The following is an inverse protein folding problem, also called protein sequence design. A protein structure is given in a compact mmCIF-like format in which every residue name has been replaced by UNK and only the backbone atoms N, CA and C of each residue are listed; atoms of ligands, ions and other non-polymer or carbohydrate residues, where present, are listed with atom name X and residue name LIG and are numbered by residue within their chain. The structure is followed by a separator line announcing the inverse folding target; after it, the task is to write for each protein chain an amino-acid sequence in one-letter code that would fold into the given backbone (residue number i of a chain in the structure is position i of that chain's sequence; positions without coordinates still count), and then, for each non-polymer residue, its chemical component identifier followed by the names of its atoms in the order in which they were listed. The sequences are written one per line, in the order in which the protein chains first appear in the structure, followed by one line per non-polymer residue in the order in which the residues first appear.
data_IF_914864828458
#
_entry.id   IF_914864828458
#
_cell.length_a   1.000
_cell.length_b   1.000
_cell.length_c   1.000
_cell.angle_alpha   90.00
_cell.angle_beta   90.00
_cell.angle_gamma   90.00
#
_symmetry.space_group_name_H-M   'P 1'
#
loop_
_entity.id
_entity.type
_entity.pdbx_description
1 polymer ?
#
# COMPACT_ATOMS: atom_id res chain seq x y z
N UNK A 1 -1.12 5.60 -9.08
CA UNK A 1 0.23 5.75 -9.70
C UNK A 1 0.52 6.89 -10.70
N UNK A 2 -0.41 7.55 -11.37
CA UNK A 2 -0.27 8.60 -12.20
C UNK A 2 -0.06 9.89 -10.90
N UNK A 3 -0.77 10.50 -9.78
CA UNK A 3 -0.42 10.98 -8.72
C UNK A 3 1.38 10.89 -8.14
N UNK A 4 1.86 9.70 -7.98
CA UNK A 4 3.00 9.41 -7.62
C UNK A 4 4.03 9.30 -8.56
N UNK A 5 3.54 9.83 -9.80
CA UNK A 5 4.54 10.23 -11.18
C UNK A 5 4.76 11.49 -10.66
N UNK A 6 3.86 12.25 -10.92
CA UNK A 6 3.52 13.44 -10.78
C UNK A 6 4.41 14.43 -9.85
N UNK A 7 4.06 13.57 -8.57
CA UNK A 7 4.77 14.14 -7.29
C UNK A 7 6.51 14.10 -7.76
N UNK A 8 6.65 12.90 -8.04
CA UNK A 8 8.52 12.49 -8.37
C UNK A 8 8.82 13.40 -9.06
N UNK A 9 8.21 13.72 -10.30
CA UNK A 9 8.39 14.89 -11.05
C UNK A 9 8.79 16.01 -10.65
N UNK A 10 7.90 16.49 -9.93
CA UNK A 10 8.28 17.99 -9.21
C UNK A 10 9.21 18.07 -7.98
N UNK A 11 10.12 16.60 -7.68
CA UNK A 11 11.21 17.28 -7.32
C UNK A 11 11.00 17.25 -5.42
N UNK A 12 9.56 17.75 -4.98
CA UNK A 12 9.79 17.95 -3.63
C UNK A 12 9.43 16.65 -3.00
N UNK A 13 8.74 16.80 -1.86
CA UNK A 13 8.62 16.02 -0.59
C UNK A 13 8.78 14.60 -1.25
N UNK A 14 9.68 13.84 -0.62
CA UNK A 14 9.65 11.94 -0.85
C UNK A 14 8.13 11.68 -0.84
N UNK A 15 8.00 10.35 -1.84
CA UNK A 15 6.74 9.87 -2.03
C UNK A 15 6.80 8.32 -1.88
N UNK A 16 6.02 8.12 -0.88
CA UNK A 16 6.59 6.44 -0.75
C UNK A 16 4.85 5.61 -1.62
N UNK A 17 5.24 4.64 -2.17
CA UNK A 17 3.83 3.83 -2.46
C UNK A 17 4.10 2.25 -2.51
N UNK A 18 2.77 1.99 -1.91
CA UNK A 18 2.42 0.44 -1.46
C UNK A 18 1.12 0.01 -2.31
N UNK A 19 1.24 -1.22 -2.09
CA UNK A 19 0.40 -2.27 -2.55
C UNK A 19 -0.43 -3.09 -1.87
N UNK A 20 -1.19 -3.63 -1.41
CA UNK A 20 -1.73 -4.54 -0.24
C UNK A 20 -2.47 -5.81 -0.91
N UNK A 21 -1.46 -6.41 -0.79
CA UNK A 21 -2.05 -8.06 -1.35
C UNK A 21 -2.39 -8.81 -0.38
N UNK A 22 -2.28 -8.82 0.53
CA UNK A 22 -3.20 -9.49 2.38
C UNK A 22 -4.73 -9.29 1.57
N UNK A 23 -4.87 -10.98 1.85
CA UNK A 23 -6.20 -11.15 1.63
C UNK A 23 -6.89 -11.40 2.78
N UNK A 24 -7.91 -10.73 3.02
CA UNK A 24 -9.01 -11.17 3.93
C UNK A 24 -9.27 -11.87 4.03
N UNK A 25 -9.21 -13.28 5.04
CA UNK A 25 -9.91 -14.28 5.13
C UNK A 25 -11.31 -14.37 5.55
N UNK A 26 -12.23 -13.19 5.27
CA UNK A 26 -13.61 -12.97 5.76
C UNK A 26 -14.54 -14.01 4.47
N UNK A 27 -15.27 -14.82 4.37
CA UNK A 27 -16.19 -15.55 3.48
C UNK A 27 -15.49 -16.41 2.93
N UNK A 28 -14.26 -16.90 3.47
CA UNK A 28 -13.00 -17.73 2.72
C UNK A 28 -12.19 -17.11 2.08
N UNK A 29 -12.10 -16.11 2.17
CA UNK A 29 -10.92 -15.07 1.17
C UNK A 29 -11.55 -14.54 -0.33
N UNK A 30 -13.00 -14.95 -0.71
CA UNK A 30 -13.59 -14.45 -1.70
C UNK A 30 -13.15 -13.02 -2.26
N UNK A 31 -13.49 -12.16 -1.53
CA UNK A 31 -12.84 -10.84 -1.47
C UNK A 31 -11.74 -10.45 -1.48
N UNK A 32 -10.52 -10.95 -1.40
CA UNK A 32 -8.94 -10.87 -2.04
C UNK A 32 -8.91 -9.73 -1.33
N UNK A 33 -8.41 -8.58 -1.35
CA UNK A 33 -8.01 -7.56 -1.30
C UNK A 33 -9.16 -6.07 -1.83
N UNK A 34 -9.96 -6.20 -0.77
CA UNK A 34 -11.31 -5.52 -1.23
C UNK A 34 -10.78 -3.63 -1.56
N UNK A 35 -11.30 -2.84 -1.79
CA UNK A 35 -11.31 -1.42 -1.64
C UNK A 35 -11.40 -0.78 -0.12
N UNK A 36 -11.01 -0.10 0.55
CA UNK A 36 -10.61 0.43 1.87
C UNK A 36 -10.56 -0.36 2.90
N UNK A 37 -10.04 -1.66 2.25
CA UNK A 37 -9.22 -2.87 3.56
C UNK A 37 -8.19 -2.33 4.05
N UNK A 38 -7.62 -1.55 3.61
CA UNK A 38 -6.18 -0.92 4.53
C UNK A 38 -6.37 -0.22 5.35
N UNK A 39 -7.96 0.81 5.32
CA UNK A 39 -8.56 1.23 6.51
C UNK A 39 -7.91 0.94 8.14
N UNK A 40 -8.76 -0.18 8.65
CA UNK A 40 -8.74 -0.87 9.76
C UNK A 40 -7.22 -1.33 9.67
N UNK A 41 -5.64 -1.72 8.74
CA UNK A 41 -4.96 -2.04 9.26
C UNK A 41 -4.09 -0.99 9.45
N UNK A 42 -3.99 0.61 8.91
CA UNK A 42 -3.55 1.34 8.78
C UNK A 42 -3.65 2.73 10.55
N UNK A 43 -4.85 2.05 10.85
CA UNK A 43 -5.37 2.48 12.57
C UNK A 43 -5.43 1.99 13.27
N UNK A 44 -4.65 0.56 12.97
CA UNK A 44 -4.39 -0.71 14.25
C UNK A 44 -5.85 -0.58 14.77
N UNK A 45 -6.75 -0.70 14.00
CA UNK A 45 -8.28 -0.74 14.69
C UNK A 45 -8.79 -2.37 14.12
N UNK A 46 -8.27 -3.33 14.36
CA UNK A 46 -8.12 -4.65 13.76
C UNK A 46 -10.28 -5.22 15.07
N UNK A 47 -10.13 -4.42 16.06
CA UNK A 47 -11.30 -5.50 16.36
C UNK A 47 -12.64 -4.80 15.98
N UNK A 48 -12.61 -3.35 15.59
CA UNK A 48 -13.99 -2.87 15.35
C UNK A 48 -13.43 -2.96 13.60
N UNK A 49 -12.49 -3.52 12.64
CA UNK A 49 -12.53 -3.89 11.30
C UNK A 49 -12.77 -5.31 11.14
N UNK A 50 -13.29 -5.88 12.01
CA UNK A 50 -12.76 -7.48 12.31
C UNK A 50 -14.10 -8.21 10.72
N UNK A 51 -15.33 -7.61 10.60
CA UNK A 51 -16.06 -7.28 9.50
C UNK A 51 -15.44 -7.32 8.26
N UNK A 52 -14.49 -6.68 8.09
CA UNK A 52 -13.50 -6.61 6.70
C UNK A 52 -12.68 -7.51 6.99
N UNK A 53 -11.60 -7.48 7.41
CA UNK A 53 -10.25 -7.95 7.88
C UNK A 53 -10.09 -9.18 8.71
N UNK A 54 -11.33 -9.65 9.24
CA UNK A 54 -11.66 -10.72 9.93
C UNK A 54 -10.65 -10.74 11.08
N UNK A 55 -11.04 -11.90 11.85
CA UNK A 55 -9.98 -12.21 13.39
C UNK A 55 -9.04 -13.09 13.35
N UNK A 56 -7.88 -12.97 14.02
CA UNK A 56 -6.83 -13.88 13.83
C UNK A 56 -5.55 -12.96 13.39
N UNK A 57 -4.26 -13.86 13.35
CA UNK A 57 -2.72 -13.62 14.04
C UNK A 57 -2.70 -12.50 12.48
N UNK A 58 -3.13 -13.08 11.77
CA UNK A 58 -2.47 -12.56 10.16
C UNK A 58 -2.83 -10.98 9.99
N UNK A 59 -4.73 -10.79 10.70
CA UNK A 59 -5.08 -9.59 10.13
C UNK A 59 -4.39 -8.32 11.35
N UNK A 60 -4.16 -9.46 12.90
CA UNK A 60 -3.59 -8.34 13.22
C UNK A 60 -1.83 -8.00 13.16
N UNK A 61 -1.38 -9.05 12.78
CA UNK A 61 0.34 -8.93 11.78
C UNK A 61 -0.20 -7.59 10.94
N UNK A 62 -0.53 -7.65 9.87
CA UNK A 62 -1.12 -6.95 8.95
C UNK A 62 -1.12 -5.32 9.68
N UNK A 63 -2.09 -5.81 10.31
CA UNK A 63 -2.64 -4.20 11.46
C UNK A 63 -1.69 -3.46 11.94
N UNK A 64 -0.51 -4.20 12.59
CA UNK A 64 0.86 -4.15 13.43
C UNK A 64 2.28 -3.48 12.29
N UNK A 65 2.42 -4.24 10.99
CA UNK A 65 3.11 -3.76 9.94
C UNK A 65 2.81 -2.63 9.88
N UNK A 66 1.59 -2.07 8.97
CA UNK A 66 0.77 -0.99 8.60
C UNK A 66 0.97 0.49 9.08
N UNK A 67 0.37 0.33 10.54
CA UNK A 67 0.04 1.30 11.32
C UNK A 67 1.66 1.58 11.56
N UNK A 68 2.74 0.45 12.17
CA UNK A 68 3.91 1.14 12.47
C UNK A 68 4.58 2.20 11.58
N UNK A 69 4.47 1.59 9.92
CA UNK A 69 4.67 2.58 8.90
C UNK A 69 4.48 3.54 8.95
N UNK A 70 2.94 3.70 9.05
CA UNK A 70 2.02 5.07 8.93
C UNK A 70 2.26 6.39 9.65
N UNK A 71 2.51 5.54 11.44
CA UNK A 71 3.16 6.18 12.41
C UNK A 71 4.86 6.72 12.09
N UNK A 72 5.85 5.66 11.81
CA UNK A 72 7.36 6.30 11.21
C UNK A 72 6.68 7.59 10.50
N UNK A 73 6.32 7.19 9.18
CA UNK A 73 6.03 8.78 8.03
C UNK A 73 5.45 9.69 8.76
N UNK A 74 4.58 9.61 9.58
CA UNK A 74 4.29 10.80 10.11
C UNK A 74 5.20 11.45 10.87
N UNK A 75 5.83 10.60 11.77
CA UNK A 75 6.94 11.48 12.59
C UNK A 75 8.63 12.06 11.82
N UNK A 76 8.53 11.57 10.73
CA UNK A 76 9.98 11.32 10.31
C UNK A 76 9.77 12.01 8.97
N UNK A 77 8.47 11.57 8.22
CA UNK A 77 8.77 11.64 6.69
C UNK A 77 9.49 9.93 5.94
N UNK A 78 9.56 9.51 6.96
CA UNK A 78 9.98 7.99 6.19
C UNK A 78 9.07 7.15 6.98
N UNK A 79 9.20 5.83 6.22
CA UNK A 79 8.05 4.68 6.30
C UNK A 79 9.24 3.25 6.94
N UNK A 80 10.12 3.57 7.39
CA UNK A 80 10.64 2.35 7.97
C UNK A 80 10.49 2.30 9.29
N UNK A 81 10.93 0.88 9.35
CA UNK A 81 10.33 0.30 10.36
C UNK A 81 11.69 -0.84 10.61
N UNK A 82 11.70 -1.39 12.02
CA UNK A 82 12.67 -2.86 11.63
C UNK A 82 11.38 -3.80 11.25
N UNK A 83 10.47 -3.89 11.04
CA UNK A 83 9.71 -5.15 10.44
C UNK A 83 9.24 -4.98 9.23
N UNK A 84 9.78 -4.46 8.82
CA UNK A 84 9.74 -3.89 7.30
C UNK A 84 10.84 -4.03 6.43
N UNK A 85 11.25 -4.34 5.26
CA UNK A 85 12.13 -4.55 4.25
C UNK A 85 12.63 -2.92 4.00
N UNK A 86 14.03 -2.23 3.93
CA UNK A 86 13.65 -1.31 3.69
C UNK A 86 13.33 -0.44 2.37
N UNK A 87 12.22 0.56 3.00
CA UNK A 87 11.43 1.03 1.84
C UNK A 87 11.93 2.63 1.21
N UNK A 88 11.97 2.13 0.04
CA UNK A 88 12.49 2.93 -0.64
C UNK A 88 11.47 4.32 -1.29
N UNK A 89 12.17 5.45 -1.15
CA UNK A 89 11.48 6.66 -2.04
C UNK A 89 11.21 6.10 -3.56
N UNK A 90 9.82 6.55 -4.19
CA UNK A 90 8.94 6.13 -5.32
C UNK A 90 10.14 7.60 -6.51
N UNK A 91 10.70 6.41 -7.19
CA UNK A 91 11.29 7.02 -8.44
C UNK A 91 11.07 6.68 -9.45
N UNK A 92 10.90 6.90 -10.71
CA UNK A 92 10.14 7.03 -11.95
C UNK A 92 11.20 6.08 -12.61
N UNK A 93 11.86 5.49 -12.54
CA UNK A 93 12.98 4.58 -13.16
C UNK A 93 12.87 3.26 -12.61
N UNK A 94 12.63 3.37 -11.23
CA UNK A 94 12.80 2.23 -10.07
C UNK A 94 11.56 1.70 -9.96
N UNK A 95 10.46 2.66 -9.78
CA UNK A 95 9.24 2.47 -9.42
C UNK A 95 8.92 1.45 -8.52
N UNK A 96 9.49 1.98 -7.12
CA UNK A 96 9.78 0.66 -6.05
C UNK A 96 8.51 0.70 -5.33
N UNK A 97 8.12 -0.18 -4.88
CA UNK A 97 6.37 -0.06 -4.25
C UNK A 97 6.95 -1.56 -3.17
N UNK A 98 6.26 -0.81 -2.03
CA UNK A 98 5.92 -1.64 -0.96
C UNK A 98 4.98 -2.45 -1.22
N UNK A 99 5.20 -4.20 -1.14
CA UNK A 99 3.67 -4.72 -1.56
C UNK A 99 3.85 -5.55 0.18
N UNK A 100 2.15 -5.25 0.48
CA UNK A 100 1.87 -5.56 1.67
C UNK A 100 1.42 -7.15 2.09
N UNK A 101 2.04 -8.28 2.43
CA UNK A 101 1.22 -9.18 2.48
C UNK A 101 2.14 -9.69 3.78
N UNK A 102 1.50 -10.93 4.46
CA UNK A 102 2.27 -11.37 5.58
C UNK A 102 3.66 -11.53 5.41
N UNK A 103 4.35 -11.76 4.54
CA UNK A 103 6.03 -11.28 4.63
C UNK A 103 6.22 -10.35 3.04
N UNK A 104 5.96 -9.03 4.03
CA UNK A 104 6.31 -7.75 2.82
C UNK A 104 7.62 -7.43 2.64
N UNK A 105 7.20 -6.98 0.84
CA UNK A 105 8.42 -6.86 -0.14
C UNK A 105 8.69 -5.34 -0.76
N UNK A 106 9.93 -4.89 -1.02
CA UNK A 106 9.86 -4.37 -2.28
C UNK A 106 9.56 -4.80 -3.39
N UNK A 107 8.31 -4.51 -4.46
CA UNK A 107 8.91 -4.88 -5.73
C UNK A 107 9.20 -3.57 -6.60
N UNK A 108 9.78 -3.58 -7.82
CA UNK A 108 9.63 -2.82 -8.55
C UNK A 108 8.61 -2.24 -9.64
N UNK A 109 8.26 -1.81 -9.90
CA UNK A 109 6.81 -1.75 -11.02
C UNK A 109 5.94 -3.10 -11.19
N UNK A 110 5.27 -3.28 -10.07
CA UNK A 110 4.83 -4.34 -9.64
C UNK A 110 3.63 -4.74 -10.52
N UNK A 111 2.82 -3.42 -11.14
CA UNK A 111 1.92 -3.37 -12.18
C UNK A 111 2.49 -2.61 -13.70
N UNK A 112 3.39 -3.22 -14.10
CA UNK A 112 4.37 -2.46 -15.23
C UNK A 112 3.77 -2.88 -16.36
N UNK A 113 3.05 -4.07 -16.49
CA UNK A 113 2.59 -4.81 -17.44
C UNK A 113 0.96 -3.51 -17.83
N UNK A 114 0.06 -3.99 -16.87
CA UNK A 114 -1.01 -3.10 -16.45
C UNK A 114 -0.88 -1.48 -16.96
N UNK A 115 0.24 -1.05 -16.21
CA UNK A 115 0.72 0.38 -16.34
C UNK A 115 0.89 0.73 -17.69
N UNK A 116 2.04 -0.14 -18.54
CA UNK A 116 2.09 0.21 -19.75
C UNK A 116 0.64 -0.13 -21.00
N UNK A 117 -0.27 -0.78 -20.61
CA UNK A 117 -1.21 -1.22 -21.10
C UNK A 117 -2.28 0.08 -21.41
N UNK A 118 -2.10 0.67 -20.07
CA UNK A 118 -3.23 1.60 -19.87
C UNK A 118 -2.51 3.03 -20.11
N UNK A 119 -1.00 3.05 -20.33
CA UNK A 119 -0.68 4.62 -20.48
C UNK A 119 -1.45 5.26 -21.85
N UNK A 120 -1.73 4.76 -22.47
CA UNK A 120 -2.07 5.85 -23.83
C UNK A 120 -3.90 6.12 -23.47
N UNK A 121 -4.16 5.94 -22.46
CA UNK A 121 -5.39 5.64 -21.83
C UNK A 121 -5.56 6.99 -21.66
N UNK A 122 -6.48 8.37 -22.13
CA UNK A 122 -6.22 9.66 -21.26
C UNK A 122 -6.74 9.14 -19.73
N UNK A 123 -6.42 9.89 -18.75
CA UNK A 123 -6.93 10.10 -17.61
C UNK A 123 -8.13 10.99 -17.40
N UNK A 124 -9.31 10.51 -17.46
CA UNK A 124 -10.22 11.43 -16.81
C UNK A 124 -10.78 11.24 -15.30
N UNK A 125 -10.55 12.38 -15.14
CA UNK A 125 -10.67 12.18 -13.71
C UNK A 125 -12.46 12.43 -13.27
N UNK A 126 -13.20 10.99 -12.15
CA UNK A 126 -14.22 11.06 -12.45
C UNK A 126 -14.91 12.09 -11.64
N UNK A 127 -16.46 13.04 -12.34
CA UNK A 127 -16.99 14.26 -11.76
C UNK A 127 -16.65 15.46 -11.70
N UNK A 128 -15.97 15.48 -12.90
CA UNK A 128 -15.24 16.28 -13.61
C UNK A 128 -15.86 17.20 -15.31
#
# INVERSE_FOLDING_TARGET
MLESERRARQGGAPTYVFQLNWRTPVDGGKWKAPHTLDIPLVFDNAAYGASMIGRGPGAQRMADLMSEAWIAFARTGQPDTPHLPPWPRFELERRATMVFDLDPQVVDDPRGAERRLFAPVPYVQPGT
#
